data_IF_195388104199
#
_entry.id   IF_195388104199
#
_cell.length_a   1.000
_cell.length_b   1.000
_cell.length_c   1.000
_cell.angle_alpha   90.00
_cell.angle_beta   90.00
_cell.angle_gamma   90.00
#
_symmetry.space_group_name_H-M   'P 1'
#
loop_
_entity.id
_entity.type
_entity.pdbx_description
1 polymer ?
#
# COMPACT_ATOMS: atom_id res chain seq x y z
N UNK A 1 1.88 -13.06 0.58
CA UNK A 1 2.64 -13.96 1.88
C UNK A 1 0.48 -14.06 2.33
N UNK A 2 0.29 -15.04 2.38
CA UNK A 2 -1.53 -15.27 3.11
C UNK A 2 -2.47 -15.70 2.06
N UNK A 3 -2.43 -15.74 0.57
CA UNK A 3 -2.92 -15.60 -0.43
C UNK A 3 -3.04 -17.23 -0.34
N UNK A 4 -4.43 -17.78 -0.56
CA UNK A 4 -4.64 -19.48 -0.71
C UNK A 4 -4.75 -19.79 -1.96
N UNK A 5 -5.08 -19.33 -3.11
CA UNK A 5 -5.08 -19.44 -4.40
C UNK A 5 -4.06 -18.82 -5.06
N UNK A 6 -3.72 -17.98 -5.18
CA UNK A 6 -2.40 -17.40 -5.95
C UNK A 6 -0.90 -17.60 -5.27
N UNK A 7 -0.06 -18.37 -5.73
CA UNK A 7 0.72 -19.37 -4.87
C UNK A 7 2.64 -18.59 -6.19
N UNK A 8 3.60 -18.68 -5.49
CA UNK A 8 4.47 -18.67 -6.82
C UNK A 8 4.81 -19.45 -7.83
N UNK A 9 3.79 -20.78 -7.93
CA UNK A 9 3.90 -21.15 -9.16
C UNK A 9 2.95 -20.98 -9.84
N UNK A 10 1.81 -20.34 -9.50
CA UNK A 10 0.66 -20.20 -10.40
C UNK A 10 0.23 -18.22 -10.72
N UNK A 11 1.05 -17.84 -10.21
CA UNK A 11 1.22 -16.52 -10.40
C UNK A 11 2.05 -15.89 -11.64
N UNK A 12 1.93 -15.02 -12.88
CA UNK A 12 2.27 -14.76 -14.06
C UNK A 12 3.47 -14.21 -13.31
N UNK A 13 4.40 -14.05 -14.37
CA UNK A 13 6.34 -13.87 -13.85
C UNK A 13 6.36 -13.06 -15.08
N UNK A 14 7.05 -11.70 -15.16
CA UNK A 14 7.79 -11.04 -16.17
C UNK A 14 8.89 -10.95 -15.85
N UNK A 15 9.52 -11.86 -17.36
CA UNK A 15 11.06 -11.67 -17.49
C UNK A 15 11.48 -10.78 -18.86
N UNK A 16 12.77 -9.95 -18.11
CA UNK A 16 13.45 -9.53 -19.28
C UNK A 16 15.20 -9.48 -18.91
N UNK A 17 15.84 -9.89 -19.89
CA UNK A 17 17.26 -9.81 -19.94
C UNK A 17 17.93 -8.90 -20.82
N UNK A 18 19.30 -9.44 -20.58
CA UNK A 18 20.04 -8.50 -22.02
C UNK A 18 20.22 -9.08 -22.81
N UNK A 19 19.65 -8.46 -24.15
CA UNK A 19 19.11 -9.46 -25.54
C UNK A 19 18.17 -10.64 -25.64
N UNK A 20 17.69 -10.70 -26.41
CA UNK A 20 16.32 -11.35 -26.84
C UNK A 20 16.60 -13.19 -26.52
N UNK A 21 18.00 -13.35 -27.03
CA UNK A 21 18.43 -14.46 -26.74
C UNK A 21 18.14 -14.68 -25.04
N UNK A 22 18.75 -14.05 -24.53
CA UNK A 22 19.00 -14.76 -22.58
C UNK A 22 17.47 -13.86 -22.11
N UNK A 23 16.84 -13.93 -22.51
CA UNK A 23 15.12 -13.59 -22.34
C UNK A 23 14.84 -14.75 -22.11
N UNK A 24 14.66 -15.67 -23.58
CA UNK A 24 14.34 -16.23 -23.83
C UNK A 24 14.89 -17.98 -23.37
N UNK A 25 15.71 -17.68 -22.82
CA UNK A 25 16.43 -18.97 -22.09
C UNK A 25 15.99 -18.79 -20.71
N UNK A 26 15.80 -17.31 -20.39
CA UNK A 26 15.33 -17.28 -19.56
C UNK A 26 13.86 -17.32 -19.04
N UNK A 27 13.14 -17.06 -19.72
CA UNK A 27 11.98 -17.53 -19.54
C UNK A 27 11.35 -18.95 -20.06
N UNK A 28 11.97 -19.30 -20.65
CA UNK A 28 12.03 -21.15 -20.84
C UNK A 28 12.14 -21.42 -19.55
N UNK A 29 13.21 -21.33 -18.89
CA UNK A 29 13.32 -21.67 -17.47
C UNK A 29 12.59 -21.52 -16.33
N UNK A 30 11.70 -20.78 -16.34
CA UNK A 30 10.52 -20.53 -15.61
C UNK A 30 9.31 -21.15 -16.67
N UNK A 31 9.45 -21.07 -17.34
CA UNK A 31 8.15 -22.29 -17.80
C UNK A 31 7.99 -23.42 -17.58
N UNK A 32 9.72 -23.81 -17.72
CA UNK A 32 9.50 -25.44 -16.98
C UNK A 32 9.20 -25.74 -15.99
N UNK A 33 8.98 -24.82 -14.94
CA UNK A 33 9.05 -24.83 -13.39
C UNK A 33 7.95 -24.29 -12.46
N UNK A 34 6.85 -23.29 -14.05
CA UNK A 34 5.74 -22.23 -13.64
C UNK A 34 3.94 -22.88 -14.02
N UNK A 35 3.56 -22.86 -13.39
CA UNK A 35 1.68 -23.52 -13.86
C UNK A 35 1.47 -22.03 -14.25
N UNK A 36 1.52 -20.79 -13.83
CA UNK A 36 1.43 -19.60 -14.62
C UNK A 36 2.15 -18.87 -16.01
N UNK A 37 1.71 -18.30 -16.73
CA UNK A 37 1.96 -17.34 -18.06
C UNK A 37 3.43 -16.72 -17.06
N UNK A 38 4.60 -17.04 -18.38
CA UNK A 38 5.25 -15.91 -18.22
C UNK A 38 5.74 -15.09 -19.57
N UNK A 39 5.64 -13.63 -19.20
CA UNK A 39 5.52 -12.79 -20.28
C UNK A 39 6.94 -12.37 -20.56
N UNK A 40 6.99 -12.32 -21.80
CA UNK A 40 8.63 -11.90 -22.30
C UNK A 40 8.73 -10.07 -21.91
N UNK A 41 9.69 -9.15 -21.80
CA UNK A 41 9.55 -7.85 -22.35
C UNK A 41 11.14 -7.17 -22.68
N UNK A 42 11.44 -6.53 -23.27
CA UNK A 42 12.40 -6.28 -23.93
C UNK A 42 13.63 -6.26 -23.41
N UNK A 43 13.87 -5.71 -22.06
CA UNK A 43 14.56 -5.61 -21.18
C UNK A 43 14.64 -5.96 -19.55
N UNK A 44 15.30 -5.85 -18.46
CA UNK A 44 15.30 -5.47 -17.27
C UNK A 44 14.79 -4.92 -16.82
N UNK A 45 14.93 -3.58 -17.11
CA UNK A 45 14.14 -2.60 -16.28
C UNK A 45 13.16 -2.31 -16.45
N UNK A 46 12.38 -2.52 -17.86
CA UNK A 46 10.75 -2.65 -18.24
C UNK A 46 10.10 -3.72 -17.31
N UNK A 47 10.99 -4.68 -16.51
CA UNK A 47 10.30 -5.83 -15.90
C UNK A 47 10.52 -5.27 -14.49
N UNK A 48 12.01 -4.43 -13.93
CA UNK A 48 11.46 -3.66 -12.69
C UNK A 48 10.89 -2.79 -12.40
N UNK A 49 10.54 -2.21 -13.52
CA UNK A 49 9.76 -0.53 -13.65
C UNK A 49 8.12 -1.61 -13.70
N UNK A 50 8.15 -2.73 -14.04
CA UNK A 50 6.60 -3.09 -14.03
C UNK A 50 6.26 -3.41 -12.45
N UNK A 51 7.10 -3.93 -11.63
CA UNK A 51 6.92 -4.24 -10.36
C UNK A 51 6.92 -2.77 -9.21
N UNK A 52 7.88 -2.08 -10.05
CA UNK A 52 7.57 -0.63 -9.22
C UNK A 52 6.18 -0.13 -9.46
N UNK A 53 5.83 0.07 -10.89
CA UNK A 53 4.31 0.25 -11.23
C UNK A 53 3.43 -0.18 -10.07
N UNK A 54 3.82 -1.41 -10.17
CA UNK A 54 1.93 -2.15 -9.44
C UNK A 54 2.48 -1.84 -7.81
N UNK A 55 3.23 -1.40 -7.31
CA UNK A 55 3.36 -1.05 -5.78
C UNK A 55 3.23 0.04 -5.70
N UNK A 56 3.77 1.09 -6.55
CA UNK A 56 2.95 3.04 -7.01
C UNK A 56 1.77 3.04 -7.03
N UNK A 57 1.45 2.25 -7.67
CA UNK A 57 0.08 2.49 -8.09
C UNK A 57 -1.24 2.08 -6.81
N UNK A 58 -0.44 0.55 -6.09
CA UNK A 58 -1.41 0.98 -4.68
C UNK A 58 -0.85 1.94 -3.89
N UNK A 59 0.01 2.45 -3.79
CA UNK A 59 0.14 3.36 -2.88
C UNK A 59 -0.21 4.54 -3.24
N UNK A 60 -0.45 5.21 -3.96
CA UNK A 60 -1.29 6.45 -4.54
C UNK A 60 -2.44 6.49 -4.11
N UNK A 61 -3.45 5.21 -4.63
CA UNK A 61 -4.77 4.47 -4.06
C UNK A 61 -5.21 4.69 -2.84
N UNK A 62 -3.79 4.19 -2.48
CA UNK A 62 -4.46 4.06 -0.46
C UNK A 62 -4.50 5.71 0.05
N UNK A 63 -3.21 6.23 -0.64
CA UNK A 63 -2.93 7.69 -0.25
C UNK A 63 -4.27 8.58 -0.87
N UNK A 64 -5.04 8.81 -1.99
CA UNK A 64 -6.01 9.06 -2.33
C UNK A 64 -7.27 8.53 -1.15
N UNK A 65 -7.29 7.41 -1.05
CA UNK A 65 -8.36 7.30 -0.32
C UNK A 65 -8.36 7.68 1.12
N UNK A 66 -7.17 7.44 1.54
CA UNK A 66 -6.73 8.14 2.82
C UNK A 66 -7.04 9.82 3.27
N UNK A 67 -6.42 10.47 1.90
CA UNK A 67 -6.98 12.07 1.84
C UNK A 67 -8.25 12.23 1.80
N UNK A 68 -8.79 11.63 0.77
CA UNK A 68 -10.35 11.64 1.00
C UNK A 68 -11.00 11.67 2.16
N UNK A 69 -10.61 10.38 3.01
CA UNK A 69 -11.16 9.89 4.33
C UNK A 69 -10.74 11.09 5.53
N UNK A 70 -9.69 11.31 5.48
CA UNK A 70 -9.89 13.04 5.99
C UNK A 70 -10.47 14.61 5.88
N UNK A 71 -10.99 14.42 3.99
CA UNK A 71 -11.64 15.29 3.92
C UNK A 71 -13.32 15.27 3.84
N UNK A 72 -13.88 14.29 3.88
CA UNK A 72 -15.12 13.21 4.33
C UNK A 72 -15.29 13.20 5.57
N UNK A 73 -14.42 13.23 6.27
CA UNK A 73 -14.33 13.54 7.67
C UNK A 73 -14.74 15.15 8.10
N UNK A 74 -14.17 16.08 7.77
CA UNK A 74 -14.53 17.07 8.10
C UNK A 74 -15.94 17.67 7.02
N UNK A 75 -16.48 16.74 6.50
CA UNK A 75 -17.69 16.86 6.09
C UNK A 75 -18.71 16.06 6.22
N UNK A 76 -18.43 15.46 7.48
CA UNK A 76 -19.45 14.38 7.85
C UNK A 76 -20.29 13.30 7.50
N UNK A 77 -19.43 12.93 6.03
CA UNK A 77 -19.68 11.77 4.76
C UNK A 77 -18.99 10.63 5.54
N UNK A 78 -19.19 9.58 5.10
CA UNK A 78 -18.84 8.11 5.55
C UNK A 78 -17.83 7.75 4.07
N UNK A 79 -16.33 7.85 4.46
CA UNK A 79 -15.64 7.08 3.07
C UNK A 79 -16.24 5.89 2.97
N UNK A 80 -16.56 5.26 4.01
CA UNK A 80 -16.24 3.55 3.49
C UNK A 80 -17.73 3.76 2.87
N UNK A 81 -19.05 4.43 3.46
CA UNK A 81 -20.05 4.19 2.26
C UNK A 81 -19.76 4.84 0.87
N UNK A 82 -18.95 5.69 0.37
CA UNK A 82 -18.66 6.32 -0.62
C UNK A 82 -17.84 5.37 -1.58
N UNK A 83 -16.73 4.48 -0.85
CA UNK A 83 -16.54 3.33 -1.62
C UNK A 83 -17.36 2.24 -1.39
N UNK A 84 -18.30 1.83 -0.94
CA UNK A 84 -19.12 0.99 -1.28
C UNK A 84 -19.63 1.49 -2.38
N UNK A 85 -20.66 2.44 -2.11
CA UNK A 85 -21.40 2.92 -3.74
C UNK A 85 -20.41 2.85 -4.58
N UNK A 86 -19.04 3.48 -4.88
CA UNK A 86 -18.30 3.15 -6.04
C UNK A 86 -18.22 2.01 -6.80
N UNK A 87 -17.86 1.04 -5.74
CA UNK A 87 -17.63 -0.49 -6.54
C UNK A 87 -18.70 -0.87 -6.71
N UNK A 88 -20.11 -0.34 -7.13
CA UNK A 88 -21.01 -0.96 -7.52
C UNK A 88 -21.04 -0.63 -9.06
N UNK A 89 -20.15 0.02 -9.47
CA UNK A 89 -19.76 -0.05 -10.89
C UNK A 89 -18.60 -1.36 -11.36
N UNK A 90 -18.65 -2.00 -12.24
CA UNK A 90 -17.72 -3.20 -12.57
C UNK A 90 -16.71 -2.64 -13.71
N UNK A 91 -16.75 -1.51 -14.12
CA UNK A 91 -15.43 -0.87 -14.72
C UNK A 91 -14.84 0.58 -14.03
N UNK A 92 -14.07 0.88 -14.46
CA UNK A 92 -13.18 2.19 -13.91
C UNK A 92 -13.13 2.50 -12.49
N UNK A 93 -12.87 1.40 -11.81
CA UNK A 93 -13.21 1.75 -10.18
C UNK A 93 -12.29 0.40 -9.71
N UNK A 94 -11.38 0.61 -8.89
CA UNK A 94 -10.93 -0.60 -8.23
C UNK A 94 -10.73 0.13 -6.70
N UNK A 95 -11.63 -0.56 -5.72
CA UNK A 95 -11.48 -0.38 -4.30
C UNK A 95 -10.90 -0.29 -3.45
N UNK A 96 -10.09 0.68 -2.83
CA UNK A 96 -8.94 0.61 -1.63
C UNK A 96 -9.72 1.32 -0.48
N UNK A 97 -9.61 1.10 0.84
CA UNK A 97 -9.89 1.31 1.62
C UNK A 97 -9.20 2.22 2.76
N UNK A 98 -9.64 3.42 3.70
CA UNK A 98 -8.91 3.93 4.67
C UNK A 98 -7.93 2.81 5.48
N UNK A 99 -7.20 3.72 5.91
CA UNK A 99 -5.65 2.69 6.77
C UNK A 99 -5.38 3.62 7.87
N UNK A 100 -4.58 3.19 8.79
CA UNK A 100 -3.45 4.02 9.84
C UNK A 100 -2.66 4.38 8.99
N UNK A 101 -1.99 3.95 7.75
CA UNK A 101 -0.71 4.09 6.64
C UNK A 101 -0.79 2.73 6.15
N UNK A 102 0.44 2.66 6.00
CA UNK A 102 0.90 1.42 4.66
C UNK A 102 1.97 0.82 5.41
N UNK A 103 1.72 -0.86 5.41
CA UNK A 103 2.60 -1.66 5.80
C UNK A 103 3.08 -2.96 4.98
N UNK A 104 4.47 -3.70 5.69
CA UNK A 104 4.90 -4.40 4.98
C UNK A 104 6.45 -3.70 4.09
N UNK A 105 6.96 -4.27 3.31
CA UNK A 105 8.49 -4.30 2.88
C UNK A 105 8.34 -3.43 1.16
N UNK A 106 7.40 -3.79 0.30
CA UNK A 106 6.72 -3.44 -0.78
C UNK A 106 6.33 -1.99 -1.15
N UNK A 107 5.24 -1.88 -0.46
CA UNK A 107 3.89 -1.15 -0.76
C UNK A 107 4.60 0.78 -0.40
N UNK A 108 5.29 0.33 1.07
CA UNK A 108 5.81 1.83 1.20
C UNK A 108 6.75 1.79 0.98
N UNK A 109 7.86 1.26 0.68
CA UNK A 109 9.11 1.34 0.01
C UNK A 109 9.71 1.85 -1.10
N UNK A 110 9.21 0.70 -1.95
CA UNK A 110 9.34 0.83 -3.60
C UNK A 110 9.11 2.19 -4.45
N UNK A 111 8.09 2.61 -3.61
CA UNK A 111 7.99 4.19 -3.96
C UNK A 111 9.13 5.06 -3.84
N UNK A 112 9.97 4.86 -3.08
CA UNK A 112 10.84 6.22 -1.95
C UNK A 112 12.02 5.58 -3.27
N UNK A 113 12.16 4.48 -3.48
CA UNK A 113 13.57 3.80 -4.35
C UNK A 113 13.53 4.59 -5.52
N UNK A 114 12.02 4.36 -6.31
CA UNK A 114 11.92 5.38 -7.83
C UNK A 114 12.10 6.66 -7.43
N UNK A 115 11.18 7.20 -6.49
CA UNK A 115 11.50 8.90 -6.18
C UNK A 115 12.92 9.32 -6.01
N UNK A 116 13.70 8.67 -5.49
CA UNK A 116 15.59 8.85 -5.51
C UNK A 116 16.13 8.53 -7.58
N UNK A 117 15.77 7.17 -7.75
CA UNK A 117 16.11 7.24 -9.56
C UNK A 117 15.58 8.73 -10.17
N UNK A 118 14.66 8.83 -9.90
CA UNK A 118 14.02 10.16 -10.66
C UNK A 118 14.79 11.20 -10.58
N UNK A 119 15.61 11.57 -9.35
CA UNK A 119 16.39 12.48 -9.49
C UNK A 119 17.71 12.64 -10.38
N UNK A 120 18.06 11.58 -10.70
CA UNK A 120 19.08 11.37 -11.68
C UNK A 120 18.47 11.97 -12.91
N UNK A 121 17.61 11.67 -13.24
CA UNK A 121 16.92 12.02 -14.56
C UNK A 121 16.40 13.40 -14.37
N UNK A 122 16.74 14.66 -13.33
CA UNK A 122 16.10 15.20 -12.75
C UNK A 122 14.27 15.91 -13.39
N UNK A 123 14.07 14.97 -12.68
CA UNK A 123 12.27 14.51 -12.74
C UNK A 123 11.83 14.65 -11.30
N UNK A 124 10.55 15.39 -10.73
CA UNK A 124 9.76 15.20 -9.64
C UNK A 124 9.01 14.38 -9.67
N UNK A 125 8.65 13.71 -8.68
CA UNK A 125 7.67 12.29 -8.40
C UNK A 125 6.48 12.98 -7.68
N UNK A 126 5.75 14.21 -8.16
CA UNK A 126 5.09 15.42 -6.94
C UNK A 126 3.71 13.76 -6.52
N UNK A 127 3.00 12.99 -7.37
CA UNK A 127 2.13 12.42 -7.19
C UNK A 127 2.54 11.38 -5.93
N UNK A 128 3.70 11.01 -6.00
CA UNK A 128 4.00 9.41 -5.70
C UNK A 128 4.86 10.17 -4.18
N UNK A 129 5.73 11.13 -3.76
CA UNK A 129 5.85 11.76 -2.95
C UNK A 129 4.88 12.43 -2.09
N UNK A 130 3.56 12.93 -2.46
CA UNK A 130 2.32 13.69 -2.01
C UNK A 130 1.44 12.23 -1.47
N UNK A 131 1.58 10.97 -1.80
CA UNK A 131 0.72 10.25 -1.46
C UNK A 131 1.88 9.48 0.09
N UNK A 132 2.98 9.05 -0.46
CA UNK A 132 3.83 8.94 0.28
C UNK A 132 3.43 9.70 2.12
N UNK A 133 3.63 11.06 1.88
CA UNK A 133 3.47 11.71 3.08
C UNK A 133 2.34 11.55 3.59
N UNK A 134 1.08 11.23 2.92
CA UNK A 134 -0.58 11.55 3.23
C UNK A 134 -0.26 10.03 4.23
N UNK A 135 0.15 9.01 3.64
CA UNK A 135 -0.17 7.58 4.03
C UNK A 135 0.61 7.78 5.40
N UNK A 136 2.29 8.05 5.66
CA UNK A 136 2.70 8.61 6.60
C UNK A 136 2.22 8.88 7.76
N UNK A 137 0.91 10.18 7.86
CA UNK A 137 0.78 11.17 8.52
C UNK A 137 -0.90 10.00 9.47
N UNK A 138 -1.23 9.37 8.31
CA UNK A 138 -2.71 8.46 8.92
C UNK A 138 -2.19 7.88 10.30
N UNK A 139 -1.06 7.33 10.65
CA UNK A 139 -0.88 7.07 12.39
C UNK A 139 -1.41 8.04 13.23
N UNK A 140 -0.63 9.26 12.77
CA UNK A 140 -1.45 10.18 14.02
C UNK A 140 -2.40 10.64 13.72
N UNK A 141 -3.05 10.84 12.43
CA UNK A 141 -4.61 11.04 12.15
C UNK A 141 -5.37 10.33 13.14
N UNK A 142 -5.34 9.01 12.95
CA UNK A 142 -5.96 7.51 14.01
C UNK A 142 -6.35 8.13 15.60
N UNK A 143 -4.93 8.80 15.98
CA UNK A 143 -4.53 8.82 17.07
C UNK A 143 -5.76 10.64 17.39
N UNK A 144 -5.47 11.34 16.39
CA UNK A 144 -6.39 12.46 16.58
C UNK A 144 -8.06 12.37 16.48
N UNK A 145 -8.33 11.62 15.77
CA UNK A 145 -9.88 11.15 15.86
C UNK A 145 -9.97 10.35 16.89
N UNK A 146 -9.32 9.65 17.57
CA UNK A 146 -9.50 8.65 18.70
C UNK A 146 -9.91 9.85 20.03
N UNK A 147 -8.87 10.46 20.22
CA UNK A 147 -8.90 11.81 21.17
C UNK A 147 -10.38 12.55 20.48
N UNK A 148 -10.50 12.94 19.80
CA UNK A 148 -11.80 13.38 19.13
C UNK A 148 -13.19 12.93 19.60
N UNK A 149 -13.04 11.26 19.36
CA UNK A 149 -14.10 10.51 20.15
C UNK A 149 -14.24 10.38 21.48
N UNK A 150 -12.99 10.54 22.11
CA UNK A 150 -13.12 10.13 23.97
C UNK A 150 -13.53 11.94 24.54
N UNK A 151 -13.00 12.80 23.57
CA UNK A 151 -13.60 14.28 24.29
C UNK A 151 -15.05 14.49 24.06
N UNK A 152 -15.67 13.79 22.62
CA UNK A 152 -17.54 14.29 23.25
C UNK A 152 -17.78 13.23 24.35
N UNK A 153 -17.16 12.43 24.52
CA UNK A 153 -17.84 11.55 25.73
C UNK A 153 -17.75 12.08 26.76
N UNK A 154 -16.26 13.02 26.69
CA UNK A 154 -16.19 13.64 28.05
C UNK A 154 -15.22 13.38 28.94
N UNK A 155 -14.08 12.59 27.83
CA UNK A 155 -13.04 11.60 27.84
C UNK A 155 -11.58 12.22 27.45
N UNK A 156 -10.57 12.03 28.75
CA UNK A 156 -9.21 12.84 28.21
C UNK A 156 -8.85 11.62 27.47
N UNK A 157 -7.59 11.85 26.30
CA UNK A 157 -7.22 10.79 25.78
C UNK A 157 -6.09 10.13 27.03
N UNK A 158 -5.49 11.39 27.66
CA UNK A 158 -4.31 11.13 28.76
C UNK A 158 -5.38 10.31 29.70
N UNK A 159 -4.54 9.18 30.35
CA UNK A 159 -4.84 7.73 31.58
C UNK A 159 -6.05 6.97 31.07
N UNK A 160 -6.57 7.23 29.55
CA UNK A 160 -7.20 6.57 29.34
C UNK A 160 -6.49 5.20 28.80
N UNK A 161 -8.04 3.79 29.31
CA UNK A 161 -6.99 2.54 28.69
C UNK A 161 -7.55 2.56 27.06
N UNK A 162 -7.27 1.82 26.16
CA UNK A 162 -6.97 1.88 25.03
C UNK A 162 -6.58 0.31 24.62
N UNK A 163 -7.40 -0.34 23.66
CA UNK A 163 -6.67 -1.97 23.42
C UNK A 163 -6.96 -1.61 21.81
N UNK A 164 -5.96 -1.52 20.98
CA UNK A 164 -5.48 -2.72 20.19
C UNK A 164 -5.59 -3.31 19.57
N UNK A 165 -6.87 -3.54 17.84
CA UNK A 165 -7.12 -5.05 17.71
C UNK A 165 -6.58 -5.18 16.73
N UNK A 166 -5.40 -6.25 16.68
CA UNK A 166 -4.67 -6.46 15.49
C UNK A 166 -3.27 -6.11 15.41
N UNK A 167 -2.23 -6.31 15.19
CA UNK A 167 -0.71 -5.40 15.10
C UNK A 167 -0.20 -6.18 13.55
N UNK A 168 -0.42 -6.34 13.01
CA UNK A 168 0.01 -7.18 11.98
C UNK A 168 -0.11 -6.23 10.61
N UNK A 169 0.54 -6.11 10.14
CA UNK A 169 0.10 -5.39 8.54
C UNK A 169 -0.54 -5.60 7.83
N UNK A 170 -0.81 -7.14 7.86
CA UNK A 170 -2.21 -7.61 6.18
C UNK A 170 -2.60 -8.95 7.68
N UNK A 171 -4.28 -8.93 6.84
CA UNK A 171 -4.90 -9.82 7.18
C UNK A 171 -4.32 -11.78 6.94
N UNK A 172 -4.70 -12.21 8.11
CA UNK A 172 -4.10 -14.03 8.19
C UNK A 172 -2.83 -13.82 7.94
N UNK A 173 -2.11 -13.11 8.81
CA UNK A 173 -0.22 -13.36 8.41
C UNK A 173 0.16 -13.18 10.37
N UNK A 174 0.56 -13.42 10.46
CA UNK A 174 1.62 -13.63 12.02
C UNK A 174 2.95 -12.32 11.66
N UNK A 175 3.04 -11.55 10.94
CA UNK A 175 3.88 -10.45 10.75
C UNK A 175 4.02 -9.31 11.07
N UNK A 176 4.41 -8.82 12.14
CA UNK A 176 4.04 -7.19 12.46
C UNK A 176 4.65 -6.36 12.45
N UNK A 177 6.17 -6.58 11.56
CA UNK A 177 7.36 -5.87 10.76
C UNK A 177 6.56 -5.13 9.89
N UNK A 178 7.20 -3.45 10.42
CA UNK A 178 6.89 -2.81 9.12
C UNK A 178 5.06 -2.06 9.21
N UNK A 179 4.95 -2.62 10.43
CA UNK A 179 2.95 -2.12 10.64
C UNK A 179 2.90 -1.15 10.95
N UNK A 180 1.57 -0.35 10.31
CA UNK A 180 1.36 1.24 10.73
C UNK A 180 0.80 1.27 11.81
N UNK A 181 0.33 -0.26 12.25
CA UNK A 181 -0.24 -0.34 13.85
C UNK A 181 0.68 -0.21 14.84
N UNK A 182 1.84 -0.35 14.75
CA UNK A 182 2.92 -0.19 15.83
C UNK A 182 3.02 0.97 15.94
N UNK A 183 3.14 2.37 14.98
CA UNK A 183 3.03 3.49 14.76
C UNK A 183 1.93 4.25 15.40
N UNK A 184 0.64 3.68 15.10
CA UNK A 184 -0.05 4.10 16.30
C UNK A 184 0.01 4.31 17.66
N UNK A 185 0.32 3.07 17.73
CA UNK A 185 0.60 2.52 19.48
C UNK A 185 1.67 3.07 19.89
N UNK A 186 2.48 3.48 19.16
CA UNK A 186 3.88 4.48 19.13
C UNK A 186 2.64 6.08 19.96
N UNK A 187 2.41 6.32 19.35
CA UNK A 187 1.46 8.03 19.19
C UNK A 187 0.99 7.71 20.47
N UNK A 188 0.10 6.42 20.34
CA UNK A 188 -1.09 6.73 21.74
C UNK A 188 -0.10 6.51 23.20
N UNK A 189 0.98 6.00 23.31
CA UNK A 189 1.95 6.04 24.42
C UNK A 189 2.56 7.12 24.63
N UNK A 190 2.54 8.26 23.48
CA UNK A 190 3.51 9.68 24.20
C UNK A 190 1.62 10.87 24.07
N UNK A 191 0.69 10.48 24.42
CA UNK A 191 -0.65 11.20 24.68
C UNK A 191 -1.51 11.00 25.99
#
# INVERSE_FOLDING_TARGET
PGNLIYKTKNTPKVVGAIGKDATEVIATMYRAVLEGDVYEVSSPAIAEMEKILENTYRNINIGLVNELTMLCDRMGISMWEVIDAAKTKPYGFQAFYPGPGLGGHCIPLDPYYLTWKAREYGFHTSMIEGSMIINDQMPEYCVERASKVLNRHKKAMNGAKVLVLGVAYKQDIDDYRESPALRVIEVLKRE
#
